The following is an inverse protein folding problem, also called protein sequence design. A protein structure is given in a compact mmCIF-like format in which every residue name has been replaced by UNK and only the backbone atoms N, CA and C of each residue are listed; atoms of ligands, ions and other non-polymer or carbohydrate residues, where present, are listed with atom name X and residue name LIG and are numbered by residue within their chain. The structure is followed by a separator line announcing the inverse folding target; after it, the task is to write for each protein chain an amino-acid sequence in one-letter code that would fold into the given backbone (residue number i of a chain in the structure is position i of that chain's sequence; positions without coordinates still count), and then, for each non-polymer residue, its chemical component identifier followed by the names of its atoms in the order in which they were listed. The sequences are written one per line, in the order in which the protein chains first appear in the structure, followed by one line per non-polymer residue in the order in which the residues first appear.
data_IF_136173476776
#
_entry.id   IF_136173476776
#
_cell.length_a   1.000
_cell.length_b   1.000
_cell.length_c   1.000
_cell.angle_alpha   90.00
_cell.angle_beta   90.00
_cell.angle_gamma   90.00
#
_symmetry.space_group_name_H-M   'P 1'
#
loop_
_entity.id
_entity.type
_entity.pdbx_description
1 polymer ?
#
# COMPACT_ATOMS: atom_id res chain seq x y z
N UNK A 1 25.08 -11.16 -25.38
CA UNK A 1 24.25 -10.44 -23.82
C UNK A 1 23.99 -10.66 -23.20
N UNK A 2 24.62 -11.22 -22.18
CA UNK A 2 24.88 -11.81 -21.03
C UNK A 2 24.00 -11.11 -19.83
N UNK A 3 22.52 -11.54 -20.00
CA UNK A 3 21.39 -10.42 -18.88
C UNK A 3 22.17 -11.07 -17.53
N UNK A 4 22.94 -9.72 -17.10
CA UNK A 4 23.08 -10.00 -15.54
C UNK A 4 21.81 -9.83 -15.08
N UNK A 5 21.14 -10.90 -14.22
CA UNK A 5 20.10 -10.54 -13.47
C UNK A 5 20.41 -9.50 -12.42
N UNK A 6 18.76 -9.03 -12.12
CA UNK A 6 19.00 -7.86 -11.76
C UNK A 6 19.08 -8.26 -9.73
N UNK A 7 20.33 -7.74 -8.82
CA UNK A 7 20.26 -8.31 -7.54
C UNK A 7 18.88 -7.98 -7.04
N UNK A 8 18.40 -8.53 -5.88
CA UNK A 8 17.17 -8.02 -5.05
C UNK A 8 16.98 -6.87 -4.36
N UNK A 9 18.65 -6.79 -4.20
CA UNK A 9 18.91 -4.92 -3.82
C UNK A 9 18.66 -3.87 -4.12
N UNK A 10 18.11 -4.24 -6.09
CA UNK A 10 18.29 -3.11 -6.92
C UNK A 10 16.77 -2.74 -7.02
N UNK A 11 15.64 -4.10 -6.28
CA UNK A 11 14.20 -3.90 -6.45
C UNK A 11 13.96 -2.71 -5.48
N UNK A 12 12.46 -1.76 -5.76
CA UNK A 12 12.21 -1.08 -5.07
C UNK A 12 10.91 -0.93 -4.98
N UNK A 13 10.60 -0.62 -3.13
CA UNK A 13 9.48 -0.49 -2.55
C UNK A 13 8.34 -0.39 -3.53
N UNK A 14 7.32 -1.40 -4.00
CA UNK A 14 5.96 -1.44 -4.49
C UNK A 14 6.36 -1.61 -6.02
N UNK A 15 7.62 -2.24 -6.21
CA UNK A 15 8.25 -2.38 -7.68
C UNK A 15 6.89 -3.45 -8.10
N UNK A 16 6.56 -5.20 -7.74
CA UNK A 16 5.79 -5.94 -8.19
C UNK A 16 4.89 -5.38 -8.21
N UNK A 17 4.39 -4.60 -7.31
CA UNK A 17 2.74 -4.24 -6.94
C UNK A 17 2.33 -2.86 -8.08
N UNK A 18 3.34 -2.29 -8.66
CA UNK A 18 3.39 -1.09 -9.92
C UNK A 18 3.50 -2.15 -10.81
N UNK A 19 4.06 -2.72 -11.26
CA UNK A 19 4.13 -3.83 -12.40
C UNK A 19 2.83 -4.45 -12.82
N UNK A 20 2.18 -5.17 -11.77
CA UNK A 20 0.77 -5.81 -12.11
C UNK A 20 -0.36 -4.92 -12.00
N UNK A 21 -0.35 -3.27 -11.35
CA UNK A 21 -1.07 -2.54 -11.51
C UNK A 21 -0.70 -1.30 -12.92
N UNK A 22 0.16 -1.94 -13.67
CA UNK A 22 0.67 -1.14 -15.15
C UNK A 22 0.12 -2.66 -16.39
N UNK A 23 0.44 -3.85 -15.38
CA UNK A 23 -0.10 -4.39 -16.69
C UNK A 23 -1.52 -4.70 -16.54
N UNK A 24 -2.25 -4.48 -15.41
CA UNK A 24 -3.79 -4.46 -15.23
C UNK A 24 -4.56 -2.86 -16.30
N UNK A 25 -3.79 -2.28 -16.26
CA UNK A 25 -3.99 -0.46 -16.35
C UNK A 25 -3.91 -0.78 -18.11
N UNK A 26 -2.64 -1.37 -18.57
CA UNK A 26 -2.28 -1.55 -19.88
C UNK A 26 -3.24 -1.27 -21.00
N UNK A 27 -4.66 -2.46 -20.96
CA UNK A 27 -5.85 -2.13 -21.87
C UNK A 27 -6.91 -1.49 -21.48
N UNK A 28 -6.61 0.14 -20.87
CA UNK A 28 -7.69 0.77 -20.46
C UNK A 28 -7.52 1.99 -21.44
N UNK A 29 -8.83 1.83 -22.30
CA UNK A 29 -8.91 3.11 -23.28
C UNK A 29 -8.51 4.36 -22.72
N UNK A 30 -8.06 5.29 -23.12
CA UNK A 30 -7.75 6.92 -22.76
C UNK A 30 -8.98 7.47 -22.53
N UNK A 31 -8.96 8.22 -21.30
CA UNK A 31 -9.94 9.13 -21.17
C UNK A 31 -10.18 9.88 -21.84
N UNK A 32 -11.45 10.59 -22.40
CA UNK A 32 -11.71 11.41 -23.79
C UNK A 32 -11.44 13.08 -22.61
N UNK A 33 -11.23 13.90 -23.89
CA UNK A 33 -11.17 15.56 -22.85
C UNK A 33 -12.04 16.05 -21.49
N UNK A 34 -13.52 15.60 -22.26
CA UNK A 34 -14.20 16.03 -20.91
C UNK A 34 -14.09 15.28 -19.99
N UNK A 35 -14.31 13.54 -19.65
CA UNK A 35 -13.76 12.81 -18.96
C UNK A 35 -12.97 13.33 -18.12
N UNK A 36 -11.68 13.83 -18.51
CA UNK A 36 -10.12 14.79 -17.90
C UNK A 36 -11.27 15.57 -16.83
N UNK A 37 -11.36 16.76 -18.00
CA UNK A 37 -12.06 18.08 -17.01
C UNK A 37 -12.78 17.60 -16.09
N UNK A 38 -13.69 16.54 -16.19
CA UNK A 38 -14.58 16.36 -15.39
C UNK A 38 -14.41 15.87 -13.95
N UNK A 39 -13.08 15.37 -13.98
CA UNK A 39 -11.99 14.65 -13.18
C UNK A 39 -12.51 13.12 -12.61
N UNK A 40 -12.38 12.20 -13.73
CA UNK A 40 -12.62 10.94 -13.75
C UNK A 40 -11.86 10.30 -13.81
N UNK A 41 -11.64 9.25 -13.00
CA UNK A 41 -9.98 8.63 -12.18
C UNK A 41 -9.44 8.08 -14.14
N UNK A 42 -8.43 8.16 -13.68
CA UNK A 42 -8.03 6.99 -14.96
C UNK A 42 -7.64 5.87 -14.37
N UNK A 43 -7.89 5.13 -13.25
CA UNK A 43 -7.67 3.54 -12.46
C UNK A 43 -9.29 3.54 -12.74
N UNK A 44 -9.53 2.03 -13.17
CA UNK A 44 -10.28 1.14 -13.43
C UNK A 44 -10.61 0.70 -11.77
N UNK A 45 -11.54 0.20 -11.22
CA UNK A 45 -12.34 -0.06 -10.07
C UNK A 45 -11.64 -1.66 -9.65
N UNK A 46 -11.33 -2.19 -10.22
CA UNK A 46 -10.20 -3.30 -10.18
C UNK A 46 -8.71 -2.89 -9.65
N UNK A 47 -8.12 -2.17 -10.25
CA UNK A 47 -6.95 -1.47 -10.26
C UNK A 47 -6.62 -0.38 -8.90
N UNK A 48 -7.81 -0.03 -8.61
CA UNK A 48 -7.68 1.04 -7.70
C UNK A 48 -6.80 0.44 -6.25
N UNK A 49 -7.40 -1.02 -6.09
CA UNK A 49 -6.57 -2.06 -4.91
C UNK A 49 -5.11 -1.75 -4.85
N UNK A 50 -4.53 -2.64 -6.22
CA UNK A 50 -3.22 -2.10 -6.91
C UNK A 50 -2.30 -0.68 -6.47
N UNK A 51 -3.15 0.14 -7.08
CA UNK A 51 -3.06 1.63 -7.12
C UNK A 51 -2.13 2.02 -5.21
N UNK A 52 -3.63 1.55 -4.24
CA UNK A 52 -2.96 1.90 -3.25
C UNK A 52 -2.33 1.21 -2.32
N UNK A 53 -2.26 -0.29 -2.98
CA UNK A 53 -1.24 -0.95 -2.42
C UNK A 53 0.28 -0.41 -2.79
N UNK A 54 0.63 -0.35 -3.91
CA UNK A 54 1.75 0.83 -4.12
C UNK A 54 2.01 1.96 -3.26
N UNK A 55 0.80 2.39 -3.20
CA UNK A 55 1.05 4.00 -2.32
C UNK A 55 1.83 3.39 -0.64
N UNK A 56 1.11 2.41 -0.32
CA UNK A 56 1.08 1.86 0.76
C UNK A 56 2.43 1.30 0.61
N UNK A 57 3.34 0.28 0.05
CA UNK A 57 4.29 -0.41 0.19
C UNK A 57 5.62 1.01 -0.28
N UNK A 58 5.43 1.83 -0.96
CA UNK A 58 6.41 3.30 -1.07
C UNK A 58 6.38 3.68 -0.06
N UNK A 59 5.22 3.82 1.39
CA UNK A 59 5.08 5.19 2.11
C UNK A 59 6.04 3.81 3.38
N UNK A 60 5.74 2.51 3.51
CA UNK A 60 6.76 1.47 4.56
C UNK A 60 8.38 1.50 3.58
N UNK A 61 8.30 1.57 2.79
CA UNK A 61 9.71 1.47 1.89
C UNK A 61 10.58 2.87 2.40
N UNK A 62 9.88 3.77 2.30
CA UNK A 62 10.92 5.74 3.10
C UNK A 62 11.04 5.32 4.38
N UNK A 63 9.71 4.66 5.56
CA UNK A 63 10.10 4.64 6.66
C UNK A 63 11.24 3.64 6.39
N UNK A 64 11.47 2.56 6.22
CA UNK A 64 12.40 1.64 6.49
C UNK A 64 13.87 2.16 5.65
N UNK A 65 13.82 2.95 4.79
CA UNK A 65 15.27 3.48 4.07
C UNK A 65 15.60 4.24 5.64
N UNK A 66 15.12 5.04 6.21
CA UNK A 66 15.14 5.41 7.56
C UNK A 66 15.45 4.86 8.71
N UNK A 67 15.95 3.91 8.61
CA UNK A 67 16.55 2.62 9.37
C UNK A 67 18.32 3.07 9.88
N UNK A 68 19.10 2.66 10.64
CA UNK A 68 20.40 2.45 11.13
C UNK A 68 20.98 1.83 9.83
N UNK A 69 22.50 1.96 9.52
CA UNK A 69 23.28 1.23 8.92
C UNK A 69 23.11 -0.38 9.58
N UNK A 70 23.15 -0.56 10.13
CA UNK A 70 23.16 -2.37 10.64
C UNK A 70 22.18 -2.70 10.15
N UNK A 71 20.97 -2.19 9.27
CA UNK A 71 19.98 -2.57 9.08
C UNK A 71 19.50 -2.62 7.40
N UNK A 72 19.35 -3.68 6.83
CA UNK A 72 18.79 -3.85 5.62
C UNK A 72 17.54 -4.14 4.84
N UNK A 73 16.81 -3.33 4.33
CA UNK A 73 15.51 -3.64 3.53
C UNK A 73 16.11 -4.49 2.05
N UNK A 74 14.69 -5.28 1.74
CA UNK A 74 15.19 -5.93 0.29
C UNK A 74 13.52 -5.83 0.05
N UNK A 75 13.01 -5.15 -1.53
CA UNK A 75 11.88 -5.00 -1.88
C UNK A 75 11.24 -6.22 -2.79
N UNK A 76 9.95 -6.43 -2.78
CA UNK A 76 9.20 -7.08 -4.17
C UNK A 76 9.86 -8.18 -4.22
N UNK A 77 10.19 -9.31 -3.51
CA UNK A 77 10.75 -10.32 -3.63
C UNK A 77 9.96 -11.31 -3.79
N UNK A 78 10.17 -12.24 -5.13
CA UNK A 78 9.37 -13.44 -5.33
C UNK A 78 9.36 -14.47 -4.77
N UNK A 79 7.72 -14.46 -4.09
CA UNK A 79 7.89 -16.13 -3.09
C UNK A 79 6.68 -16.66 -3.77
N UNK A 80 7.38 -17.42 -4.30
CA UNK A 80 5.93 -18.83 -5.17
C UNK A 80 5.75 -19.10 -6.13
N UNK A 81 4.79 -19.72 -7.19
CA UNK A 81 4.81 -20.50 -8.49
C UNK A 81 3.33 -19.58 -8.87
N UNK A 82 2.95 -18.76 -8.50
CA UNK A 82 2.09 -17.97 -8.26
C UNK A 82 1.70 -16.66 -8.42
N UNK A 83 3.16 -16.11 -8.36
CA UNK A 83 3.38 -14.47 -8.98
C UNK A 83 3.50 -13.90 -7.55
N UNK A 84 3.00 -14.36 -6.20
CA UNK A 84 2.91 -13.93 -5.14
C UNK A 84 4.27 -13.40 -4.47
N UNK A 85 4.62 -12.10 -4.29
CA UNK A 85 5.71 -11.05 -3.83
C UNK A 85 5.54 -10.78 -2.25
N UNK A 86 6.78 -10.66 -1.61
CA UNK A 86 7.00 -9.90 -0.31
C UNK A 86 7.25 -8.67 -0.39
N UNK A 87 6.24 -8.03 0.21
CA UNK A 87 6.31 -6.32 -0.32
C UNK A 87 8.02 -5.95 0.97
N UNK A 88 8.33 -6.59 2.10
CA UNK A 88 9.20 -6.35 1.96
C UNK A 88 10.06 -7.44 3.05
N UNK A 89 11.41 -7.76 2.80
CA UNK A 89 12.37 -8.51 3.95
C UNK A 89 13.27 -7.18 4.30
N UNK A 90 13.44 -7.28 6.17
CA UNK A 90 14.02 -6.64 6.59
C UNK A 90 14.98 -7.47 7.99
N UNK A 91 16.23 -7.29 7.31
CA UNK A 91 17.49 -7.91 8.27
C UNK A 91 18.19 -6.61 9.07
N UNK A 92 18.48 -7.38 10.24
CA UNK A 92 19.33 -5.95 10.97
C UNK A 92 19.47 -7.20 12.70
N UNK A 93 19.97 -6.40 13.41
CA UNK A 93 20.31 -6.62 14.87
C UNK A 93 19.32 -7.46 15.68
N UNK A 94 18.29 -6.93 15.14
CA UNK A 94 16.91 -7.56 15.57
C UNK A 94 16.49 -8.69 15.48
N UNK A 95 16.87 -9.29 14.11
CA UNK A 95 16.36 -10.40 13.75
C UNK A 95 16.43 -9.98 12.04
N UNK A 96 15.10 -11.05 11.88
CA UNK A 96 14.60 -11.12 10.17
C UNK A 96 12.87 -10.95 10.33
N UNK A 97 12.82 -10.08 9.40
CA UNK A 97 10.92 -9.19 9.56
C UNK A 97 10.62 -9.27 7.99
N UNK A 98 9.42 -10.33 7.96
CA UNK A 98 8.95 -10.15 6.69
C UNK A 98 7.43 -9.28 6.67
N UNK A 99 7.85 -8.28 6.21
CA UNK A 99 6.57 -6.76 6.20
C UNK A 99 6.15 -7.01 5.57
N UNK A 100 4.59 -7.32 5.28
CA UNK A 100 3.34 -7.11 4.55
C UNK A 100 2.54 -5.42 5.33
N UNK A 101 2.45 -5.09 3.77
CA UNK A 101 1.66 -3.18 3.94
C UNK A 101 0.53 -3.75 3.77
N UNK A 102 -0.45 -3.07 4.25
CA UNK A 102 -1.70 -3.03 3.77
C UNK A 102 -2.02 -1.66 4.08
N UNK A 103 -2.64 -0.24 2.72
CA UNK A 103 -2.86 0.54 2.90
C UNK A 103 -4.44 0.55 3.42
N UNK A 104 -4.82 1.20 4.07
CA UNK A 104 -6.32 1.49 4.98
C UNK A 104 -6.81 2.71 5.45
N UNK A 105 -6.40 3.86 4.80
CA UNK A 105 -6.76 5.16 4.57
C UNK A 105 -8.15 5.69 4.87
N UNK A 106 -8.36 6.24 6.14
CA UNK A 106 -9.68 6.04 7.04
C UNK A 106 -10.54 5.29 7.79
N UNK A 107 -10.18 3.87 7.63
CA UNK A 107 -10.62 2.61 7.85
C UNK A 107 -10.28 2.52 9.30
N UNK A 108 -11.37 1.44 10.63
CA UNK A 108 -11.01 1.34 11.29
C UNK A 108 -10.71 -0.23 11.47
N UNK A 109 -9.33 -0.76 12.10
CA UNK A 109 -9.09 -2.14 12.12
C UNK A 109 -8.92 -2.56 13.78
N UNK A 110 -9.12 -3.49 13.75
CA UNK A 110 -9.76 -4.57 14.90
C UNK A 110 -8.93 -5.70 14.42
N UNK A 111 -8.28 -5.69 15.39
CA UNK A 111 -7.30 -7.36 15.91
C UNK A 111 -7.90 -8.52 17.09
N UNK A 112 -8.17 -9.29 17.00
CA UNK A 112 -8.24 -10.29 18.45
C UNK A 112 -7.60 -11.38 17.73
N UNK A 113 -6.55 -11.60 18.46
CA UNK A 113 -5.74 -13.63 18.13
C UNK A 113 -5.25 -13.62 16.70
N UNK A 114 -5.90 -14.20 15.90
CA UNK A 114 -5.81 -14.44 14.64
C UNK A 114 -6.76 -13.60 13.96
N UNK A 115 -8.11 -13.18 14.66
CA UNK A 115 -8.72 -12.80 13.63
C UNK A 115 -8.37 -11.28 13.27
N UNK A 116 -8.63 -10.84 12.19
CA UNK A 116 -8.31 -9.15 11.65
C UNK A 116 -9.59 -8.50 11.18
N UNK A 117 -10.56 -7.47 11.40
CA UNK A 117 -11.44 -6.96 10.45
C UNK A 117 -10.91 -5.56 10.60
N UNK A 118 -11.55 -5.18 8.92
CA UNK A 118 -10.99 -3.98 8.50
C UNK A 118 -12.15 -2.98 8.29
N UNK A 119 -13.00 -2.05 8.75
CA UNK A 119 -14.48 -1.67 8.82
C UNK A 119 -15.31 -2.83 9.09
N UNK A 120 -15.36 -3.34 9.65
CA UNK A 120 -16.66 -4.52 9.81
C UNK A 120 -16.50 -5.74 9.14
N UNK A 121 -15.34 -5.87 8.33
CA UNK A 121 -15.12 -7.23 7.42
C UNK A 121 -13.86 -8.09 7.67
N UNK A 122 -14.02 -9.34 7.96
CA UNK A 122 -12.89 -10.30 7.79
C UNK A 122 -11.83 -10.01 6.77
N UNK A 123 -10.46 -10.15 7.40
CA UNK A 123 -9.23 -10.11 6.42
C UNK A 123 -8.97 -10.74 6.61
N UNK A 124 -7.75 -11.76 6.00
CA UNK A 124 -6.87 -13.10 5.96
C UNK A 124 -5.40 -12.79 6.60
N UNK A 125 -5.03 -11.38 6.28
CA UNK A 125 -4.37 -10.47 7.15
C UNK A 125 -3.15 -11.75 7.48
N UNK A 126 -3.32 -11.75 8.67
CA UNK A 126 -2.65 -12.68 9.58
C UNK A 126 -1.81 -13.50 9.16
N UNK A 127 -2.98 -14.65 8.50
CA UNK A 127 -2.24 -16.09 8.38
C UNK A 127 -1.87 -15.82 6.98
N UNK A 128 -2.06 -15.06 6.09
CA UNK A 128 -1.39 -15.13 4.74
C UNK A 128 0.35 -14.30 5.12
N UNK A 129 0.41 -13.43 6.23
CA UNK A 129 1.53 -13.30 6.60
C UNK A 129 2.33 -14.35 7.55
N UNK A 130 1.75 -14.65 8.22
CA UNK A 130 1.87 -16.08 8.60
C UNK A 130 2.54 -16.98 8.13
N UNK A 131 2.35 -17.15 6.37
CA UNK A 131 2.83 -18.17 5.35
C UNK A 131 4.12 -17.44 4.79
N UNK A 132 3.87 -16.44 4.59
CA UNK A 132 5.00 -15.70 4.10
C UNK A 132 5.77 -15.50 4.44
N UNK A 133 5.79 -15.31 5.84
CA UNK A 133 7.47 -15.64 6.48
C UNK A 133 7.69 -16.77 7.39
N UNK A 134 6.90 -17.89 6.82
CA UNK A 134 7.27 -19.50 7.12
C UNK A 134 8.34 -19.75 5.68
N UNK A 135 7.76 -19.56 4.24
CA UNK A 135 8.26 -19.60 3.31
C UNK A 135 9.49 -19.16 3.23
N UNK A 136 9.78 -17.88 3.82
CA UNK A 136 11.14 -17.11 3.60
C UNK A 136 11.90 -17.89 5.18
N UNK A 137 11.92 -18.50 5.73
CA UNK A 137 12.49 -18.90 7.26
C UNK A 137 12.53 -20.52 5.96
N UNK A 138 11.67 -20.75 6.01
CA UNK A 138 13.14 -22.33 5.09
C UNK A 138 13.56 -22.07 3.91
N UNK A 139 13.54 -21.26 3.15
CA UNK A 139 13.84 -21.00 2.34
C UNK A 139 15.33 -20.53 2.90
N UNK A 140 15.63 -19.56 3.37
CA UNK A 140 16.51 -19.02 3.94
C UNK A 140 17.75 -20.22 4.78
N UNK A 141 16.80 -21.09 5.33
CA UNK A 141 17.27 -21.82 6.04
C UNK A 141 17.65 -23.44 5.14
N UNK A 142 17.36 -23.34 3.84
CA UNK A 142 18.37 -24.38 3.08
C UNK A 142 19.53 -23.98 3.08
N UNK A 143 19.85 -22.52 3.21
CA UNK A 143 21.51 -22.30 2.77
C UNK A 143 21.87 -21.38 4.51
N UNK A 144 21.24 -21.77 5.16
CA UNK A 144 21.81 -21.12 6.50
C UNK A 144 20.58 -21.86 7.88
N UNK A 145 20.88 -23.40 7.80
CA UNK A 145 19.80 -23.65 8.83
C UNK A 145 19.61 -23.40 10.13
N UNK A 146 20.90 -22.92 10.56
CA UNK A 146 20.69 -22.08 12.42
C UNK A 146 20.11 -21.30 12.73
N UNK A 147 19.58 -20.29 11.38
CA UNK A 147 19.06 -18.95 11.82
C UNK A 147 17.89 -18.69 12.31
N UNK A 148 17.50 -17.85 13.08
CA UNK A 148 16.11 -17.48 13.78
C UNK A 148 14.83 -17.41 12.26
N UNK A 149 13.86 -17.69 13.18
CA UNK A 149 12.58 -17.61 11.76
C UNK A 149 12.49 -16.27 11.91
N UNK A 150 11.48 -15.86 10.19
CA UNK A 150 11.50 -14.48 10.13
C UNK A 150 10.16 -14.35 10.82
N UNK A 151 10.08 -13.12 11.44
CA UNK A 151 9.20 -12.88 11.90
C UNK A 151 7.86 -12.21 11.39
N UNK A 152 6.89 -12.52 11.16
CA UNK A 152 5.94 -11.66 9.96
C UNK A 152 5.30 -10.49 10.98
N UNK A 153 5.37 -9.52 10.34
CA UNK A 153 4.91 -7.84 10.91
C UNK A 153 3.54 -7.31 9.28
N UNK A 154 2.56 -7.12 9.69
CA UNK A 154 1.64 -6.27 9.29
C UNK A 154 1.45 -4.93 9.36
N UNK A 155 1.89 -4.07 8.65
CA UNK A 155 2.08 -2.64 8.74
C UNK A 155 0.89 -1.90 8.04
N UNK A 156 0.33 -1.35 8.97
CA UNK A 156 -0.82 -0.41 8.49
C UNK A 156 -0.42 1.02 7.87
N UNK A 157 -1.02 1.32 6.96
CA UNK A 157 -0.77 2.50 6.58
C UNK A 157 -1.88 3.21 6.34
N UNK A 158 -2.17 4.04 7.33
CA UNK A 158 -3.13 5.14 7.91
C UNK A 158 -4.79 5.07 7.95
N UNK A 159 -4.31 3.96 9.35
CA UNK A 159 -5.87 3.23 9.44
C UNK A 159 -6.28 5.00 10.17
N UNK A 160 -7.88 4.46 10.17
CA UNK A 160 -8.02 5.97 11.36
C UNK A 160 -8.22 5.26 12.99
N UNK A 161 -8.09 4.16 12.56
CA UNK A 161 -7.87 4.05 14.21
C UNK A 161 -6.60 2.25 14.56
N UNK A 162 -6.40 1.90 15.09
CA UNK A 162 -6.07 0.61 15.30
C UNK A 162 -6.32 0.21 16.77
N UNK A 163 -7.47 -0.71 16.77
CA UNK A 163 -7.70 -1.32 18.80
C UNK A 163 -6.66 -2.96 18.37
N UNK A 164 -6.19 -3.19 19.05
CA UNK A 164 -5.46 -4.43 19.21
C UNK A 164 -5.63 -5.04 20.34
N UNK A 165 -7.10 -5.89 20.48
CA UNK A 165 -7.53 -6.21 21.77
C UNK A 165 -6.41 -7.28 22.51
N UNK A 166 -6.37 -8.75 21.35
CA UNK A 166 -5.29 -10.13 21.82
C UNK A 166 -4.33 -9.67 20.70
N UNK A 167 -3.21 -9.03 20.81
CA UNK A 167 -1.80 -9.47 19.89
C UNK A 167 -2.03 -10.74 19.25
N UNK A 168 -1.64 -11.35 17.75
CA UNK A 168 -0.96 -12.60 17.07
C UNK A 168 -0.15 -13.29 17.75
N UNK A 169 0.57 -14.43 18.01
CA UNK A 169 1.00 -15.05 18.88
C UNK A 169 2.04 -14.90 17.96
N UNK A 170 2.42 -15.38 16.36
CA UNK A 170 3.88 -14.77 15.57
C UNK A 170 3.47 -13.21 14.94
N UNK A 171 2.17 -12.72 14.77
CA UNK A 171 1.92 -11.65 14.06
C UNK A 171 2.25 -10.50 14.77
N UNK A 172 3.12 -9.82 14.30
CA UNK A 172 3.34 -8.18 14.89
C UNK A 172 2.51 -7.65 13.73
N UNK A 173 1.42 -6.74 14.03
CA UNK A 173 0.29 -6.29 13.91
C UNK A 173 0.98 -4.58 14.33
N UNK A 174 0.94 -3.50 13.28
CA UNK A 174 1.45 -2.54 13.76
C UNK A 174 0.89 -1.13 12.91
N UNK A 175 1.08 0.02 13.08
CA UNK A 175 0.76 0.81 12.14
C UNK A 175 2.33 1.32 11.64
N UNK A 176 2.43 1.82 10.07
CA UNK A 176 3.54 2.16 9.24
C UNK A 176 4.23 3.13 10.52
N UNK A 177 3.71 4.18 11.22
CA UNK A 177 4.52 5.29 11.66
C UNK A 177 5.09 4.59 12.82
N UNK A 178 4.64 3.78 13.60
CA UNK A 178 5.33 3.14 14.54
C UNK A 178 6.52 2.09 14.30
N UNK A 179 6.15 1.76 13.28
CA UNK A 179 7.02 0.34 12.40
C UNK A 179 8.94 0.34 12.97
N UNK A 180 9.15 1.84 12.75
CA UNK A 180 10.42 1.90 12.53
C UNK A 180 11.04 1.90 14.40
N UNK A 181 10.35 2.51 14.99
CA UNK A 181 10.98 2.48 16.28
C UNK A 181 10.64 0.93 17.22
N UNK A 182 9.62 0.46 16.41
CA UNK A 182 9.90 -0.98 16.86
C UNK A 182 10.42 -2.04 16.61
N UNK A 183 10.96 -1.88 15.36
CA UNK A 183 12.12 -2.58 14.81
C UNK A 183 13.48 -2.15 15.28
N UNK A 184 14.12 -0.99 16.22
CA UNK A 184 14.90 -0.37 16.21
C UNK A 184 14.67 -1.28 17.76
N UNK A 185 13.75 -1.21 18.24
CA UNK A 185 13.79 -1.38 20.05
C UNK A 185 14.48 -3.04 20.03
N UNK A 186 14.31 -3.91 19.00
CA UNK A 186 14.77 -5.50 19.33
C UNK A 186 16.03 -5.26 20.44
N UNK A 187 16.04 -6.47 20.74
CA UNK A 187 17.44 -6.78 21.62
C UNK A 187 18.35 -7.34 20.62
N UNK A 188 19.46 -7.20 20.40
CA UNK A 188 20.51 -7.65 19.58
C UNK A 188 20.69 -9.69 19.27
N UNK A 189 20.36 -10.07 18.37
CA UNK A 189 19.99 -11.24 18.06
C UNK A 189 20.98 -12.02 17.40
N UNK A 190 21.43 -10.92 15.92
CA UNK A 190 22.64 -10.95 14.97
C UNK A 190 23.35 -10.49 14.53
N UNK A 191 24.38 -11.06 14.90
CA UNK A 191 25.93 -10.60 14.89
C UNK A 191 26.03 -9.99 13.24
N UNK A 192 27.57 -9.28 13.39
CA UNK A 192 27.13 -8.17 12.24
C UNK A 192 27.85 -9.30 10.96
N UNK A 193 28.72 -10.58 11.27
CA UNK A 193 28.97 -11.48 10.63
C UNK A 193 27.82 -12.67 9.48
N UNK A 194 26.77 -12.89 10.69
CA UNK A 194 25.40 -13.33 10.54
C UNK A 194 24.61 -12.62 9.29
N UNK A 195 24.63 -11.13 10.18
CA UNK A 195 23.50 -9.73 8.88
C UNK A 195 24.74 -9.69 7.65
N UNK A 196 25.58 -9.64 7.03
CA UNK A 196 26.67 -10.29 5.75
C UNK A 196 26.07 -11.02 5.32
N UNK A 197 26.38 -12.47 5.74
CA UNK A 197 26.23 -13.62 5.13
C UNK A 197 24.77 -13.73 5.00
N UNK A 198 23.49 -12.99 5.73
CA UNK A 198 22.13 -13.06 5.48
C UNK A 198 21.75 -12.07 4.32
N UNK A 199 22.78 -11.04 4.30
CA UNK A 199 22.69 -10.27 3.18
C UNK A 199 23.08 -10.59 1.94
N UNK A 200 24.02 -11.31 1.64
CA UNK A 200 24.13 -12.04 0.44
C UNK A 200 22.96 -13.06 -0.20
N UNK A 201 22.60 -13.44 1.14
CA UNK A 201 22.12 -14.62 0.20
C UNK A 201 19.98 -14.31 -0.19
N UNK A 202 20.13 -13.25 0.27
CA UNK A 202 18.93 -12.55 0.43
C UNK A 202 19.12 -11.57 -0.97
N UNK A 203 20.17 -11.15 -1.51
CA UNK A 203 20.20 -9.83 -2.62
C UNK A 203 20.39 -11.06 -3.91
N UNK A 204 20.99 -12.71 -3.88
CA UNK A 204 21.19 -13.56 -5.05
C UNK A 204 19.99 -13.78 -5.38
N UNK A 205 19.42 -14.02 -6.83
CA UNK A 205 18.94 -14.00 -7.58
C UNK A 205 18.08 -15.51 -7.54
N UNK A 206 19.05 -16.10 -7.76
CA UNK A 206 19.01 -17.40 -7.31
C UNK A 206 18.92 -17.96 -6.25
N UNK A 207 18.89 -17.29 -4.89
CA UNK A 207 17.76 -17.77 -3.46
C UNK A 207 16.32 -17.54 -4.05
N UNK A 208 15.56 -17.10 -5.32
CA UNK A 208 14.27 -16.82 -5.06
C UNK A 208 13.63 -17.82 -6.46
N UNK A 209 12.63 -18.01 -6.71
CA UNK A 209 11.78 -18.34 -7.91
C UNK A 209 12.11 -17.27 -8.83
N UNK A 210 12.09 -18.24 -9.97
CA UNK A 210 12.48 -17.10 -11.56
C UNK A 210 10.83 -16.14 -11.43
N UNK A 211 11.61 -15.56 -11.73
CA UNK A 211 9.74 -14.31 -11.66
C UNK A 211 9.17 -14.68 -13.15
N UNK A 212 7.75 -14.63 -12.70
CA UNK A 212 7.03 -15.27 -13.56
C UNK A 212 6.72 -14.24 -15.28
N UNK A 213 7.16 -12.94 -15.05
CA UNK A 213 6.92 -12.14 -15.51
C UNK A 213 8.00 -11.52 -16.21
N UNK A 214 8.29 -11.01 -17.67
CA UNK A 214 9.52 -10.19 -17.92
C UNK A 214 9.45 -8.63 -17.25
N UNK A 215 10.59 -8.30 -17.06
CA UNK A 215 10.69 -6.97 -15.84
C UNK A 215 9.70 -6.33 -17.12
N UNK A 216 9.21 -5.18 -16.30
CA UNK A 216 8.92 -3.57 -17.44
C UNK A 216 10.07 -2.71 -17.02
N UNK A 217 10.06 -2.06 -18.63
CA UNK A 217 10.64 -1.56 -18.38
C UNK A 217 10.17 0.40 -18.20
N UNK A 218 11.08 0.88 -17.42
CA UNK A 218 10.58 2.43 -16.77
C UNK A 218 9.11 2.38 -15.84
N UNK A 219 9.42 1.51 -14.94
CA UNK A 219 8.46 1.04 -13.48
C UNK A 219 7.93 2.57 -12.88
N UNK A 220 9.05 3.08 -12.58
CA UNK A 220 8.88 4.02 -11.51
C UNK A 220 8.50 5.39 -12.56
N UNK A 221 8.96 5.44 -13.22
CA UNK A 221 8.32 7.06 -14.26
C UNK A 221 7.09 6.71 -14.74
N UNK A 222 6.38 5.40 -15.19
CA UNK A 222 5.31 5.33 -15.59
C UNK A 222 4.43 5.04 -14.10
N UNK A 223 4.55 4.62 -13.68
CA UNK A 223 4.22 5.01 -11.93
C UNK A 223 3.62 6.18 -11.59
N UNK A 224 4.98 7.37 -11.97
CA UNK A 224 4.46 8.31 -11.23
C UNK A 224 3.90 9.30 -12.23
N UNK A 225 3.67 9.02 -13.62
CA UNK A 225 2.69 9.83 -14.49
C UNK A 225 1.12 9.02 -14.15
N UNK A 226 1.48 8.07 -14.06
CA UNK A 226 -0.26 7.25 -13.81
C UNK A 226 -0.40 8.24 -11.79
N UNK A 227 0.26 8.16 -11.32
CA UNK A 227 0.13 9.18 -10.04
C UNK A 227 0.02 10.79 -10.58
N UNK A 228 0.55 10.83 -11.02
CA UNK A 228 0.29 12.51 -11.68
C UNK A 228 -1.38 13.01 -11.68
N UNK A 229 -1.49 12.03 -13.09
CA UNK A 229 -2.73 11.73 -13.41
C UNK A 229 -4.46 11.39 -12.51
N UNK A 230 -3.90 10.50 -11.12
CA UNK A 230 -4.78 10.48 -10.55
C UNK A 230 -5.15 11.27 -9.24
N UNK A 231 -3.40 12.31 -9.22
CA UNK A 231 -4.30 13.19 -8.20
C UNK A 231 -4.54 14.39 -8.68
N UNK A 232 -4.34 14.47 -10.08
CA UNK A 232 -4.97 15.80 -11.08
C UNK A 232 -6.37 15.78 -11.65
N UNK A 233 -6.99 14.41 -11.36
CA UNK A 233 -8.48 13.97 -11.48
C UNK A 233 -9.13 14.32 -10.21
N UNK A 234 -8.41 13.83 -8.83
CA UNK A 234 -8.76 13.77 -7.63
C UNK A 234 -8.74 15.28 -7.13
N UNK A 235 -8.52 16.22 -7.56
CA UNK A 235 -8.54 17.84 -7.30
C UNK A 235 -9.20 18.38 -8.18
N UNK A 236 -9.45 18.24 -9.63
CA UNK A 236 -10.41 18.54 -10.18
C UNK A 236 -12.18 17.93 -9.86
N UNK A 237 -12.24 16.91 -9.21
CA UNK A 237 -13.68 16.52 -8.91
C UNK A 237 -13.91 17.09 -7.53
N UNK A 238 -12.87 17.46 -6.80
CA UNK A 238 -12.82 18.37 -5.15
C UNK A 238 -13.61 19.60 -5.43
N UNK A 239 -12.82 20.55 -6.45
CA UNK A 239 -13.15 22.05 -7.40
C UNK A 239 -14.79 21.52 -8.43
N UNK A 240 -15.00 20.67 -8.58
CA UNK A 240 -16.71 20.27 -9.06
C UNK A 240 -17.22 20.25 -8.09
N UNK A 241 -17.04 19.16 -6.98
CA UNK A 241 -17.84 19.38 -5.59
C UNK A 241 -18.21 20.56 -4.86
N UNK A 242 -17.34 20.98 -4.73
CA UNK A 242 -17.51 22.41 -4.47
C UNK A 242 -18.01 23.85 -4.91
N UNK A 243 -17.99 23.51 -6.04
CA UNK A 243 -18.36 24.49 -7.04
C UNK A 243 -20.11 24.00 -6.79
N UNK A 244 -20.42 23.29 -7.68
CA UNK A 244 -21.71 22.41 -7.57
C UNK A 244 -22.15 22.65 -6.17
N UNK A 245 -22.01 22.26 -5.08
CA UNK A 245 -22.48 22.78 -3.59
C UNK A 245 -22.68 24.12 -4.01
N UNK A 246 -21.58 25.13 -3.95
CA UNK A 246 -21.73 26.80 -4.19
C UNK A 246 -22.97 26.56 -4.94
N UNK A 247 -23.03 26.38 -6.47
CA UNK A 247 -24.21 26.51 -7.30
C UNK A 247 -25.76 26.77 -7.06
N UNK A 248 -25.66 25.30 -5.78
CA UNK A 248 -26.83 24.96 -5.44
C UNK A 248 -27.32 25.80 -4.06
N UNK A 249 -26.65 26.25 -3.61
CA UNK A 249 -26.55 27.25 -2.44
C UNK A 249 -27.07 28.32 -2.78
N UNK A 250 -26.50 29.02 -3.70
CA UNK A 250 -26.88 30.23 -4.36
C UNK A 250 -28.13 30.08 -5.10
N UNK A 251 -28.34 29.25 -5.83
CA UNK A 251 -30.21 28.59 -6.11
C UNK A 251 -31.23 28.52 -5.33
N UNK A 252 -30.63 28.06 -3.89
CA UNK A 252 -31.56 28.10 -2.98
C UNK A 252 -32.01 29.31 -1.73
N UNK A 253 -30.70 30.00 -1.79
CA UNK A 253 -30.82 31.95 -1.64
C UNK A 253 -31.56 32.41 -2.61
N UNK A 254 -31.31 32.49 -3.64
CA UNK A 254 -31.76 33.09 -4.61
C UNK A 254 -33.61 32.71 -4.54
N UNK A 255 -33.86 31.68 -4.49
CA UNK A 255 -35.67 31.08 -4.27
C UNK A 255 -35.94 31.75 -2.71
N UNK A 256 -35.05 31.42 -1.64
CA UNK A 256 -35.26 32.20 -0.43
C UNK A 256 -35.53 33.84 -0.48
N UNK A 257 -34.77 34.25 -1.25
CA UNK A 257 -35.33 35.65 -1.49
C UNK A 257 -35.99 36.14 -2.27
N UNK A 258 -36.62 35.66 -3.51
CA UNK A 258 -38.02 35.53 -3.95
C UNK A 258 -39.50 34.60 -2.95
N UNK A 259 -39.23 34.35 -2.44
CA UNK A 259 -40.26 33.27 -1.41
C UNK A 259 -41.25 34.59 -0.99
N UNK A 260 -40.52 35.72 0.00
CA UNK A 260 -41.89 36.77 0.51
C UNK A 260 -42.17 37.37 -0.82
N UNK A 261 -41.73 37.49 -1.81
CA UNK A 261 -42.32 38.82 -3.08
C UNK A 261 -43.33 37.32 -3.52
N UNK A 262 -43.11 36.41 -3.63
CA UNK A 262 -44.24 35.17 -4.35
C UNK A 262 -45.43 34.99 -2.95
N UNK A 263 -44.84 35.16 -1.75
CA UNK A 263 -45.84 34.87 -0.71
C UNK A 263 -46.48 36.02 -0.51
N UNK A 264 -46.36 37.26 -0.70
CA UNK A 264 -47.13 38.20 -0.60
C UNK A 264 -47.55 39.00 -1.87
N UNK A 265 -47.47 38.40 -3.12
CA UNK A 265 -48.20 38.12 -4.40
C UNK A 265 -49.39 37.43 -4.14
N UNK A 266 -49.49 36.27 -3.38
CA UNK A 266 -50.50 35.15 -3.05
C UNK A 266 -51.26 35.70 -2.61
N UNK A 267 -50.68 36.47 -0.82
CA UNK A 267 -51.64 37.03 -0.26
C UNK A 267 -52.82 38.64 -0.46
N UNK A 268 -52.09 39.13 -1.73
CA UNK A 268 -52.46 40.09 -2.03
C UNK A 268 -53.88 40.40 -2.97
N UNK A 269 -53.66 39.04 -3.71
CA UNK A 269 -54.18 38.43 -4.88
C UNK A 269 -55.63 37.29 -4.58
N UNK A 270 -55.96 37.70 -3.38
CA UNK A 270 -57.56 36.71 -2.87
C UNK A 270 -58.69 38.14 -3.69
N UNK A 271 -59.14 36.84 -4.05
CA UNK A 271 -60.47 38.20 -5.34
C UNK A 271 -61.76 38.67 -4.19
N UNK A 272 -61.96 39.83 -4.62
CA UNK A 272 -62.46 40.69 -4.13
C UNK A 272 -64.20 40.40 -5.02
#
# INVERSE_FOLDING_TARGET
MTIHAQTMRQQFAAQAVIEELLRQHADTPPRSTFARFCGNSPLRSDSVSWYLGAKGEIVVGQILATLPLEWTSFHALPIGKKGSDIDHIVIGPGGIFTINTKHHAGKTVWVAGRGLMVSGQKQPYIRNAEYEAGRVTKLLRERMPLLPAAQPVLALVNPKSLTVKVQPDQVKVTTAAALRRWLVKHPVVLNAGDLAELAAVIDDPATWPAPLFPPTENVLARFNALDAEVLAARSRRRVWSFSGTLALCAAAFGAWLLLPAVLGAVLTGGPQ
#
